data_IF_099299868814
#
_entry.id   IF_099299868814
#
_cell.length_a   1.000
_cell.length_b   1.000
_cell.length_c   1.000
_cell.angle_alpha   90.00
_cell.angle_beta   90.00
_cell.angle_gamma   90.00
#
_symmetry.space_group_name_H-M   'P 1'
#
loop_
_entity.id
_entity.type
_entity.pdbx_description
1 polymer ?
#
# COMPACT_ATOMS: atom_id res chain seq x y z
N UNK A 1 -8.27 3.38 26.31
CA UNK A 1 -7.16 2.82 25.38
C UNK A 1 -7.85 1.53 25.73
N UNK A 2 -8.27 0.48 24.70
CA UNK A 2 -8.65 -0.47 24.63
C UNK A 2 -7.67 -1.44 24.41
N UNK A 3 -6.76 -2.07 25.59
CA UNK A 3 -5.76 -2.97 25.49
C UNK A 3 -6.65 -4.25 24.84
N UNK A 4 -6.25 -4.81 23.62
CA UNK A 4 -6.21 -5.60 23.43
C UNK A 4 -5.05 -7.08 23.61
N UNK A 5 -4.99 -7.22 24.95
CA UNK A 5 -4.17 -8.12 25.72
C UNK A 5 -4.09 -9.74 24.82
N UNK A 6 -5.37 -10.51 25.10
CA UNK A 6 -5.29 -11.34 24.15
C UNK A 6 -5.47 -11.35 22.47
N UNK A 7 -4.64 -12.01 21.59
CA UNK A 7 -4.42 -11.76 20.31
C UNK A 7 -4.56 -13.41 20.26
N UNK A 8 -4.67 -14.42 21.12
CA UNK A 8 -4.88 -15.83 20.21
C UNK A 8 -3.70 -16.76 20.20
N UNK A 9 -3.57 -17.60 19.37
CA UNK A 9 -2.16 -18.72 18.96
C UNK A 9 -1.33 -17.53 18.64
N UNK A 10 -0.45 -17.76 18.71
CA UNK A 10 0.44 -16.62 17.96
C UNK A 10 1.29 -17.50 17.10
N UNK A 11 1.56 -16.78 15.82
CA UNK A 11 2.25 -17.88 14.68
C UNK A 11 3.48 -18.25 15.31
N UNK A 12 4.13 -19.44 15.01
CA UNK A 12 5.66 -19.74 15.56
C UNK A 12 6.82 -19.39 14.54
N UNK A 13 6.47 -18.95 13.78
CA UNK A 13 6.87 -17.48 12.65
C UNK A 13 6.84 -16.59 12.07
N UNK A 14 7.24 -15.11 11.61
CA UNK A 14 6.41 -14.47 10.72
C UNK A 14 5.60 -13.67 11.73
N UNK A 15 6.04 -12.52 11.80
CA UNK A 15 5.41 -11.12 12.45
C UNK A 15 4.35 -10.22 12.41
N UNK A 16 3.27 -9.70 12.20
CA UNK A 16 2.80 -8.44 11.64
C UNK A 16 2.95 -7.67 12.68
N UNK A 17 3.62 -6.48 12.68
CA UNK A 17 4.18 -5.32 13.11
C UNK A 17 3.39 -4.40 13.76
N UNK A 18 2.47 -3.48 12.40
CA UNK A 18 2.01 -2.74 12.01
C UNK A 18 1.52 -2.13 11.25
N UNK A 19 0.44 -1.03 10.85
CA UNK A 19 0.04 -1.18 9.72
C UNK A 19 1.55 -0.02 9.15
N UNK A 20 2.13 -0.03 7.78
CA UNK A 20 2.90 0.38 6.99
C UNK A 20 2.55 1.45 6.32
N UNK A 21 1.29 1.67 5.74
CA UNK A 21 0.75 3.08 4.82
C UNK A 21 -0.89 2.13 4.33
N UNK A 22 -1.20 3.14 3.93
CA UNK A 22 -2.54 3.11 3.30
C UNK A 22 -2.64 3.49 1.69
N UNK A 23 -2.25 2.82 0.50
CA UNK A 23 -2.80 2.86 -1.00
C UNK A 23 -4.38 3.67 -1.56
N UNK A 24 -4.22 4.59 -2.02
CA UNK A 24 -5.88 5.00 -2.94
C UNK A 24 -5.43 4.87 -4.06
N UNK A 25 -6.14 4.55 -4.97
CA UNK A 25 -6.52 5.07 -6.34
C UNK A 25 -7.34 6.41 -6.40
N UNK A 26 -6.93 7.36 -6.88
CA UNK A 26 -7.63 8.50 -7.22
C UNK A 26 -7.62 9.11 -8.37
N UNK A 27 -8.74 10.01 -8.73
CA UNK A 27 -8.78 10.40 -10.07
C UNK A 27 -7.47 11.55 -10.18
N UNK A 28 -6.85 12.46 -9.17
CA UNK A 28 -5.86 13.55 -9.25
C UNK A 28 -5.01 13.50 -7.42
N UNK A 29 -4.10 12.56 -7.74
CA UNK A 29 -3.26 12.25 -7.00
C UNK A 29 -2.13 13.69 -5.97
N UNK A 30 -2.20 14.75 -6.79
CA UNK A 30 -2.16 16.06 -6.35
C UNK A 30 -2.86 16.81 -5.89
N UNK A 31 -4.06 16.66 -6.17
CA UNK A 31 -5.22 17.45 -5.57
C UNK A 31 -5.51 16.96 -4.04
N UNK A 32 -5.46 15.11 -4.43
CA UNK A 32 -6.21 14.40 -2.84
C UNK A 32 -5.04 14.68 -1.94
N UNK A 33 -3.51 14.58 -2.50
CA UNK A 33 -2.64 15.00 -1.22
C UNK A 33 -2.72 15.87 -0.93
N UNK A 34 -2.78 17.03 -1.65
CA UNK A 34 -2.94 18.80 -1.35
C UNK A 34 -4.09 18.66 -0.36
N UNK A 35 -5.40 18.47 -0.36
CA UNK A 35 -6.75 18.37 0.43
C UNK A 35 -6.58 17.49 1.81
N UNK A 36 -5.88 16.74 1.57
CA UNK A 36 -5.62 16.04 3.09
C UNK A 36 -4.25 16.65 3.79
N UNK A 37 -3.11 16.72 3.67
CA UNK A 37 -2.39 18.00 3.86
C UNK A 37 -3.08 19.18 4.57
N UNK A 38 -4.05 19.97 3.40
CA UNK A 38 -4.44 21.18 4.27
C UNK A 38 -5.33 21.21 4.92
N UNK A 39 -6.06 20.28 5.25
CA UNK A 39 -7.29 19.46 5.88
C UNK A 39 -7.23 19.02 6.68
N UNK A 40 -6.27 18.26 7.13
CA UNK A 40 -5.97 17.07 7.90
C UNK A 40 -4.78 17.03 8.74
N UNK A 41 -4.32 18.44 7.95
CA UNK A 41 -2.53 18.46 8.54
C UNK A 41 -1.76 17.42 8.62
N UNK A 42 -1.56 16.58 7.42
CA UNK A 42 -0.81 16.40 7.06
C UNK A 42 0.63 16.76 6.12
N UNK A 43 1.70 16.11 6.23
CA UNK A 43 2.54 16.69 5.32
C UNK A 43 3.37 16.04 4.17
N UNK A 44 4.34 16.84 3.12
CA UNK A 44 4.31 15.91 2.05
C UNK A 44 5.59 14.77 2.75
N UNK A 45 6.02 13.06 2.02
CA UNK A 45 6.63 12.62 2.54
C UNK A 45 7.43 12.52 1.42
N UNK A 46 7.17 11.72 0.48
CA UNK A 46 7.73 11.27 -0.64
C UNK A 46 6.99 11.48 -2.35
N UNK A 47 7.55 11.53 -3.53
CA UNK A 47 7.09 11.84 -4.39
C UNK A 47 7.99 10.73 -5.42
N UNK A 48 7.27 10.66 -6.06
CA UNK A 48 7.58 9.37 -7.64
C UNK A 48 6.39 9.91 -8.70
N UNK A 49 7.02 10.31 -10.25
CA UNK A 49 6.31 10.34 -11.03
C UNK A 49 7.23 11.21 -12.20
N UNK A 50 6.65 11.54 -13.56
CA UNK A 50 7.78 12.02 -14.49
C UNK A 50 8.86 12.43 -14.15
N UNK A 51 8.89 13.45 -13.26
CA UNK A 51 10.19 13.89 -12.73
C UNK A 51 11.30 13.10 -12.32
N UNK A 52 10.85 11.70 -11.77
CA UNK A 52 11.66 10.43 -11.37
C UNK A 52 11.49 9.97 -12.00
N UNK A 53 11.49 9.42 -13.40
CA UNK A 53 11.48 8.59 -13.94
C UNK A 53 10.33 7.49 -14.64
N UNK A 54 9.28 7.82 -13.09
CA UNK A 54 7.81 7.10 -13.31
C UNK A 54 6.88 7.13 -14.33
N UNK A 55 6.67 6.83 -15.45
CA UNK A 55 5.80 7.22 -16.05
C UNK A 55 4.45 6.70 -16.64
N UNK A 56 4.41 5.38 -15.72
CA UNK A 56 2.87 4.81 -16.08
C UNK A 56 2.23 5.39 -14.79
N UNK A 57 2.63 5.83 -13.36
CA UNK A 57 2.21 6.15 -12.56
C UNK A 57 2.43 7.31 -11.48
N UNK A 58 1.66 7.96 -10.99
CA UNK A 58 2.08 9.31 -10.11
C UNK A 58 1.87 8.85 -8.59
N UNK A 59 2.45 9.04 -7.83
CA UNK A 59 2.29 8.93 -6.50
C UNK A 59 3.17 9.78 -5.63
N UNK A 60 2.01 10.73 -4.69
CA UNK A 60 2.28 11.60 -3.61
C UNK A 60 1.90 10.91 -2.35
N UNK A 61 3.56 10.37 -1.71
CA UNK A 61 3.08 9.75 -0.22
C UNK A 61 3.13 10.92 0.72
N UNK A 62 1.90 11.00 1.89
CA UNK A 62 2.14 12.05 2.83
C UNK A 62 2.04 11.33 4.21
N UNK A 63 2.19 12.28 5.40
CA UNK A 63 2.59 11.44 6.44
C UNK A 63 1.87 12.66 7.44
N UNK A 64 1.16 11.89 8.59
CA UNK A 64 1.28 12.59 10.05
C UNK A 64 1.37 11.68 11.12
N UNK A 65 2.91 12.14 11.92
CA UNK A 65 3.27 10.90 12.80
C UNK A 65 3.53 9.72 12.23
N UNK A 66 2.61 8.35 12.46
CA UNK A 66 3.05 7.27 12.07
C UNK A 66 2.15 7.22 10.79
N UNK A 67 1.09 7.75 10.50
CA UNK A 67 0.03 7.65 9.17
C UNK A 67 0.66 7.88 8.03
N UNK A 68 0.49 7.29 7.16
CA UNK A 68 1.13 7.50 5.76
C UNK A 68 0.06 6.72 4.89
N UNK A 69 0.05 7.94 3.85
CA UNK A 69 -0.99 7.63 3.11
C UNK A 69 0.03 7.89 1.24
N UNK A 70 -0.27 6.99 0.61
CA UNK A 70 -0.05 7.02 -0.82
C UNK A 70 -0.91 7.39 -1.59
N UNK A 71 -1.06 8.50 -2.42
CA UNK A 71 -2.64 8.76 -3.28
C UNK A 71 -1.42 8.51 -5.33
N UNK A 72 -2.43 7.95 -5.26
CA UNK A 72 -1.87 7.00 -7.23
C UNK A 72 -3.02 7.39 -7.70
N UNK A 73 -2.18 8.02 -9.02
CA UNK A 73 -3.43 8.54 -10.33
C UNK A 73 -2.41 7.79 -11.71
N UNK A 74 -3.26 7.18 -12.29
CA UNK A 74 -2.69 6.91 -14.14
C UNK A 74 -2.44 7.89 -14.53
N UNK A 75 -1.02 8.34 -15.33
CA UNK A 75 -0.33 9.15 -15.98
C UNK A 75 -1.01 9.07 -17.50
N UNK A 76 -1.34 7.99 -17.78
CA UNK A 76 -1.46 7.75 -19.18
C UNK A 76 -2.61 7.27 -19.63
N UNK A 77 -3.53 7.81 -20.53
CA UNK A 77 -4.61 7.44 -21.30
C UNK A 77 -4.55 5.67 -21.33
N UNK A 78 -6.15 5.28 -20.96
CA UNK A 78 -5.67 3.51 -21.11
C UNK A 78 -5.30 2.90 -20.58
N UNK A 79 -5.01 3.51 -18.80
CA UNK A 79 -4.37 2.87 -17.94
C UNK A 79 -5.89 1.73 -17.92
N UNK A 80 -5.86 0.62 -18.08
CA UNK A 80 -7.27 -0.36 -18.11
C UNK A 80 -7.08 -0.71 -16.33
N UNK A 81 -6.28 -1.21 -15.63
CA UNK A 81 -6.52 -1.69 -13.88
C UNK A 81 -7.18 -0.30 -13.41
N UNK A 82 -6.33 0.79 -13.05
CA UNK A 82 -6.51 1.90 -12.47
C UNK A 82 -7.80 2.92 -12.92
N UNK A 83 -8.13 2.65 -14.17
CA UNK A 83 -9.25 3.25 -14.78
C UNK A 83 -10.74 2.67 -14.75
N UNK A 84 -10.65 1.12 -15.07
CA UNK A 84 -11.57 0.44 -14.31
C UNK A 84 -11.86 0.29 -12.38
N UNK A 85 -10.88 0.98 -11.73
CA UNK A 85 -11.28 0.93 -10.08
C UNK A 85 -11.98 1.91 -9.85
N UNK A 86 -10.79 3.02 -10.68
CA UNK A 86 -11.66 4.46 -10.17
C UNK A 86 -13.41 4.58 -11.34
N UNK A 87 -13.53 3.96 -12.33
CA UNK A 87 -14.72 4.33 -12.65
C UNK A 87 -15.81 2.79 -12.12
N UNK A 88 -15.77 1.88 -11.26
CA UNK A 88 -16.31 1.23 -10.58
C UNK A 88 -16.56 1.65 -9.21
N UNK A 89 -15.46 2.31 -8.30
CA UNK A 89 -15.54 2.59 -6.89
C UNK A 89 -15.23 4.35 -6.80
N UNK A 90 -14.73 4.74 -7.65
CA UNK A 90 -14.22 6.69 -7.19
C UNK A 90 -12.76 6.93 -6.90
N UNK A 91 -12.64 7.52 -6.14
CA UNK A 91 -11.63 7.71 -5.23
C UNK A 91 -11.65 7.03 -4.17
N UNK A 92 -10.95 5.92 -3.75
CA UNK A 92 -10.84 4.83 -2.97
C UNK A 92 -9.40 4.20 -2.32
N UNK A 93 -9.79 3.26 -0.83
CA UNK A 93 -8.58 2.57 -1.02
C UNK A 93 -8.04 1.38 -1.72
N UNK A 94 -7.00 1.58 -2.39
CA UNK A 94 -6.75 -0.01 -2.81
C UNK A 94 -5.86 -1.12 -2.50
N UNK A 95 -4.92 -0.17 -1.45
CA UNK A 95 -4.05 -1.46 -0.48
C UNK A 95 -4.10 -0.94 0.87
N UNK A 96 -3.40 -1.89 2.00
CA UNK A 96 -3.54 -1.70 2.94
C UNK A 96 -2.24 -2.61 3.27
N UNK A 97 -1.03 -1.69 3.78
CA UNK A 97 0.14 -2.73 4.01
C UNK A 97 0.76 -2.69 5.14
N UNK A 98 0.82 -3.77 5.76
CA UNK A 98 1.94 -3.89 6.48
C UNK A 98 3.11 -4.43 6.31
N UNK A 99 3.77 -3.76 8.07
CA UNK A 99 5.37 -3.89 8.48
C UNK A 99 5.48 -5.24 8.74
N UNK A 100 6.16 -6.23 8.26
CA UNK A 100 5.91 -7.42 8.79
C UNK A 100 7.68 -8.50 8.71
N UNK A 101 7.92 -9.07 9.91
CA UNK A 101 9.00 -9.95 9.78
C UNK A 101 8.68 -11.36 9.54
N UNK A 102 9.65 -11.48 8.27
CA UNK A 102 9.72 -13.36 7.63
C UNK A 102 8.17 -12.75 6.33
N UNK A 103 8.59 -11.89 5.76
CA UNK A 103 7.65 -11.91 4.38
C UNK A 103 7.38 -13.14 3.87
N UNK A 104 8.61 -13.86 3.56
CA UNK A 104 8.59 -15.53 3.01
C UNK A 104 7.76 -16.37 3.65
N UNK A 105 7.62 -16.72 5.06
CA UNK A 105 7.23 -17.72 5.87
C UNK A 105 5.60 -17.24 5.71
N UNK A 106 5.15 -15.94 5.79
CA UNK A 106 3.42 -15.51 5.89
C UNK A 106 3.30 -15.47 4.78
N UNK A 107 3.39 -15.56 3.50
CA UNK A 107 3.30 -15.48 2.17
C UNK A 107 3.02 -16.74 1.85
N UNK A 108 4.31 -17.61 2.05
CA UNK A 108 4.29 -19.54 2.10
C UNK A 108 3.05 -19.93 2.71
N UNK A 109 2.78 -19.70 4.23
CA UNK A 109 1.66 -20.32 4.99
C UNK A 109 0.01 -19.69 4.77
N UNK A 110 0.13 -18.35 3.75
CA UNK A 110 -1.07 -17.72 3.33
C UNK A 110 -1.57 -18.44 2.21
N UNK A 111 -0.46 -18.70 1.16
CA UNK A 111 -0.65 -19.74 -0.06
C UNK A 111 -1.26 -20.88 0.77
N UNK A 112 -0.62 -21.89 1.57
CA UNK A 112 -1.28 -22.68 2.63
C UNK A 112 -2.50 -23.10 2.53
N UNK A 113 -2.67 -22.31 2.95
CA UNK A 113 -4.35 -21.88 3.59
C UNK A 113 -5.28 -21.24 3.07
N UNK A 114 -4.71 -21.53 1.41
CA UNK A 114 -5.68 -21.12 -0.11
C UNK A 114 -6.08 -19.32 -0.28
N UNK A 115 -5.01 -18.88 0.61
CA UNK A 115 -5.21 -16.94 -0.25
C UNK A 115 -4.21 -17.22 -1.80
N UNK A 116 -4.88 -15.99 -2.44
CA UNK A 116 -4.46 -15.96 -3.36
C UNK A 116 -3.40 -14.36 -3.92
N UNK A 117 -1.93 -15.27 -3.80
CA UNK A 117 -0.96 -14.38 -4.08
C UNK A 117 -1.02 -13.43 -5.28
N UNK A 118 -0.93 -12.05 -5.28
CA UNK A 118 -1.43 -11.29 -6.96
C UNK A 118 -0.09 -10.97 -7.18
N UNK A 119 1.23 -10.99 -5.99
CA UNK A 119 2.29 -10.85 -6.73
C UNK A 119 2.93 -11.83 -5.58
N UNK A 120 4.06 -12.56 -6.22
CA UNK A 120 5.29 -13.18 -5.50
C UNK A 120 6.05 -12.59 -4.87
N UNK A 121 7.08 -12.68 -3.02
CA UNK A 121 8.04 -12.00 -3.09
C UNK A 121 8.76 -11.38 -3.89
N UNK A 122 8.90 -10.15 -3.88
CA UNK A 122 10.41 -9.50 -4.60
C UNK A 122 10.91 -8.36 -3.88
N UNK A 123 11.83 -8.23 -4.05
CA UNK A 123 12.92 -7.06 -3.41
C UNK A 123 13.51 -5.71 -4.27
N UNK A 124 12.81 -4.85 -3.77
CA UNK A 124 13.59 -3.73 -4.36
C UNK A 124 14.89 -2.94 -3.34
N UNK A 125 15.47 -2.43 -4.13
CA UNK A 125 17.16 -1.67 -3.46
C UNK A 125 17.16 -0.19 -3.76
N UNK A 126 17.88 0.15 -2.93
CA UNK A 126 18.20 1.76 -3.16
C UNK A 126 19.49 2.18 -2.01
N UNK A 127 20.24 2.90 -2.04
CA UNK A 127 21.20 2.80 -1.24
C UNK A 127 21.22 3.02 0.10
N UNK A 128 20.25 3.17 0.53
CA UNK A 128 19.41 3.27 1.87
C UNK A 128 19.07 2.25 2.21
N UNK A 129 19.02 0.71 1.30
CA UNK A 129 19.08 -0.98 2.10
C UNK A 129 17.94 -1.36 1.18
N UNK A 130 17.38 -2.16 1.75
CA UNK A 130 16.78 -3.11 0.83
C UNK A 130 14.80 -3.45 1.69
N UNK A 131 14.08 -3.56 0.87
CA UNK A 131 12.80 -4.03 1.32
C UNK A 131 12.23 -4.85 0.46
N UNK A 132 11.93 -6.01 1.10
CA UNK A 132 10.68 -7.42 0.48
C UNK A 132 9.70 -7.23 0.59
N UNK A 133 9.09 -6.92 -0.76
CA UNK A 133 7.33 -7.07 -0.78
C UNK A 133 6.65 -8.54 -1.01
N UNK A 134 5.20 -8.26 -0.34
CA UNK A 134 4.47 -9.48 -1.91
C UNK A 134 2.89 -8.57 -1.64
N UNK A 135 2.35 -9.62 -2.55
CA UNK A 135 1.05 -8.68 -2.47
C UNK A 135 -0.08 -9.65 -2.71
N UNK A 136 -1.35 -10.35 -1.63
CA UNK A 136 -1.72 -11.02 -1.73
C UNK A 136 -3.69 -10.15 -1.71
N UNK A 137 -4.24 -11.13 -2.05
CA UNK A 137 -5.86 -10.65 -2.26
C UNK A 137 -6.50 -10.98 -1.04
N UNK A 138 -7.26 -9.97 -0.66
CA UNK A 138 -8.41 -9.79 0.32
C UNK A 138 -9.65 -9.80 -0.46
N UNK A 139 -10.79 -9.13 0.23
CA UNK A 139 -12.03 -8.88 -0.21
C UNK A 139 -12.09 -7.87 -1.23
N UNK A 140 -13.05 -7.99 -2.07
CA UNK A 140 -13.26 -7.23 -3.35
C UNK A 140 -12.39 -6.72 -4.08
N UNK A 141 -11.56 -5.37 -4.61
CA UNK A 141 -10.58 -5.50 -5.04
C UNK A 141 -9.11 -4.58 -4.30
N UNK A 142 -9.45 -4.34 -3.06
CA UNK A 142 -8.46 -4.33 -2.32
C UNK A 142 -7.78 -5.75 -1.80
N UNK A 143 -6.18 -5.20 -1.92
CA UNK A 143 -5.19 -5.77 -1.75
C UNK A 143 -4.19 -5.85 -0.45
N UNK A 144 -3.59 -6.59 0.50
CA UNK A 144 -2.74 -6.20 1.65
C UNK A 144 -1.17 -6.46 0.77
N UNK A 145 -0.33 -5.61 0.77
CA UNK A 145 1.12 -5.51 0.75
C UNK A 145 1.94 -6.06 1.82
#
# INVERSE_FOLDING_TARGET
>A
MTSYTDKGEKHARGKFLRFHHVTFWVGNAKQAASFYCDKMGFEPLAYKGLETGSREVVSHAIRQDKIIFVFQSPLNPGNKEMGEHLIKHGDGVKDIAFQVEDCDFLVKTARERGAAIVKEPWVEQDSHGRVKYAVIQTYGDTTPT
#
